data_IF_417866745471
#
_entry.id   IF_417866745471
#
_cell.length_a   1.000
_cell.length_b   1.000
_cell.length_c   1.000
_cell.angle_alpha   90.00
_cell.angle_beta   90.00
_cell.angle_gamma   90.00
#
_symmetry.space_group_name_H-M   'P 1'
#
loop_
_entity.id
_entity.type
_entity.pdbx_description
1 polymer ?
#
# COMPACT_ATOMS: atom_id res chain seq x y z
N UNK A 1 42.89 6.17 72.91
CA UNK A 1 42.42 6.64 71.38
C UNK A 1 41.06 6.38 71.11
N UNK A 2 40.37 7.17 71.77
CA UNK A 2 38.65 6.43 72.13
C UNK A 2 38.18 8.35 71.96
N UNK A 3 37.15 8.41 70.78
CA UNK A 3 36.38 9.20 70.55
C UNK A 3 36.33 10.62 70.60
N UNK A 4 35.51 11.64 70.91
CA UNK A 4 34.49 11.93 69.77
C UNK A 4 34.37 12.75 68.98
N UNK A 5 33.80 13.04 68.15
CA UNK A 5 32.48 14.67 68.03
C UNK A 5 32.20 15.72 66.85
N UNK A 6 30.68 15.25 66.62
CA UNK A 6 29.91 17.10 65.76
C UNK A 6 30.53 16.90 64.60
N UNK A 7 29.71 16.27 63.23
CA UNK A 7 27.95 16.96 62.97
C UNK A 7 27.68 18.30 62.91
N UNK A 8 26.94 18.39 61.69
CA UNK A 8 25.66 19.60 61.66
C UNK A 8 26.48 20.05 60.19
N UNK A 9 25.22 19.32 59.11
CA UNK A 9 24.20 19.33 58.87
C UNK A 9 23.87 20.92 56.89
N UNK A 10 23.30 20.17 56.36
CA UNK A 10 22.91 20.66 55.01
C UNK A 10 23.51 22.25 54.43
N UNK A 11 23.27 22.14 52.82
CA UNK A 11 22.28 22.69 52.22
C UNK A 11 21.94 22.24 50.74
N UNK A 12 20.88 21.45 50.35
CA UNK A 12 20.40 21.54 49.42
C UNK A 12 20.84 22.51 47.98
N UNK A 13 21.17 22.22 46.30
CA UNK A 13 20.65 22.25 45.48
C UNK A 13 21.28 20.96 44.65
N UNK A 14 20.38 20.58 43.72
CA UNK A 14 19.54 20.56 42.51
C UNK A 14 20.63 19.67 41.15
N UNK A 15 20.23 18.58 41.05
CA UNK A 15 20.35 17.49 39.83
C UNK A 15 19.71 18.41 38.68
N UNK A 16 20.57 19.00 37.45
CA UNK A 16 20.11 19.04 36.42
C UNK A 16 21.03 18.74 35.21
N UNK A 17 21.63 17.23 35.47
CA UNK A 17 21.76 17.29 33.99
C UNK A 17 21.33 16.44 33.23
N UNK A 18 20.10 16.86 32.71
CA UNK A 18 18.96 17.06 31.78
C UNK A 18 19.51 16.62 30.51
N UNK A 19 20.16 15.52 30.09
CA UNK A 19 20.54 15.00 29.22
C UNK A 19 19.82 15.01 28.20
N UNK A 20 20.04 15.96 26.54
CA UNK A 20 19.12 15.75 25.97
C UNK A 20 19.02 14.50 25.05
N UNK A 21 18.02 14.07 24.74
CA UNK A 21 17.49 12.87 23.89
C UNK A 21 18.08 12.96 22.34
N UNK A 22 19.04 11.99 22.29
CA UNK A 22 20.05 11.57 21.04
C UNK A 22 18.98 11.65 20.12
N UNK A 23 19.05 12.43 19.12
CA UNK A 23 18.17 12.19 18.06
C UNK A 23 17.96 10.87 17.22
N UNK A 24 18.71 10.00 17.47
CA UNK A 24 18.87 8.51 16.94
C UNK A 24 18.10 7.88 17.24
N UNK A 25 16.76 7.64 18.02
CA UNK A 25 15.85 6.88 18.13
C UNK A 25 14.69 7.10 17.83
N UNK A 26 13.98 7.66 16.97
CA UNK A 26 13.25 8.41 15.95
C UNK A 26 13.16 7.11 14.95
N UNK A 27 14.32 7.03 14.39
CA UNK A 27 14.28 6.45 12.93
C UNK A 27 14.06 5.00 13.09
N UNK A 28 14.29 4.12 14.13
CA UNK A 28 14.25 3.03 13.83
C UNK A 28 12.54 2.57 14.53
N UNK A 29 11.64 3.15 15.46
CA UNK A 29 10.72 3.02 14.86
C UNK A 29 9.48 3.23 14.36
N UNK A 30 10.10 3.60 12.77
CA UNK A 30 9.17 3.66 11.32
C UNK A 30 9.92 2.81 10.65
N UNK A 31 10.99 1.85 10.90
CA UNK A 31 11.59 0.40 10.52
C UNK A 31 10.57 -1.02 10.34
N UNK A 32 9.65 -0.85 11.39
CA UNK A 32 8.77 -1.77 10.82
C UNK A 32 7.78 -1.49 9.76
N UNK A 33 7.99 -1.40 8.58
CA UNK A 33 6.87 -1.75 7.21
C UNK A 33 5.61 -2.60 8.01
N UNK A 34 4.64 -2.11 8.55
CA UNK A 34 3.66 -2.50 8.53
C UNK A 34 2.89 -2.89 7.10
N UNK A 35 2.49 -4.20 6.83
CA UNK A 35 1.89 -4.80 5.33
C UNK A 35 0.82 -3.19 5.56
N UNK A 36 -0.15 -3.31 4.27
CA UNK A 36 -0.79 -2.28 3.88
C UNK A 36 -1.71 -2.94 2.44
N UNK A 37 -3.43 -2.72 2.64
CA UNK A 37 -4.27 -3.02 1.52
C UNK A 37 -4.73 -1.80 1.06
N UNK A 38 -4.48 -1.41 -0.22
CA UNK A 38 -4.80 -0.21 -0.57
C UNK A 38 -5.39 -0.35 -1.82
N UNK A 39 -6.41 0.79 -2.22
CA UNK A 39 -6.66 1.04 -3.37
C UNK A 39 -6.68 2.90 -3.29
N UNK A 40 -6.08 2.94 -4.86
CA UNK A 40 -6.17 3.85 -5.83
C UNK A 40 -6.78 4.57 -6.69
N UNK A 41 -7.87 5.73 -6.22
CA UNK A 41 -8.54 6.03 -7.56
C UNK A 41 -8.64 7.74 -7.62
N UNK A 42 -9.04 7.77 -8.84
CA UNK A 42 -8.64 9.40 -10.04
C UNK A 42 -8.10 9.33 -10.86
N UNK A 43 -8.49 10.50 -11.76
CA UNK A 43 -8.53 10.59 -12.90
C UNK A 43 -6.96 10.13 -13.64
N UNK A 44 -7.36 10.00 -15.02
CA UNK A 44 -6.02 9.50 -15.67
C UNK A 44 -4.94 11.16 -15.59
N UNK A 45 -3.50 10.81 -15.82
CA UNK A 45 -2.69 11.68 -15.79
C UNK A 45 -2.73 12.23 -14.08
N UNK A 46 -3.42 11.82 -12.73
CA UNK A 46 -3.34 12.60 -11.46
C UNK A 46 -2.18 11.95 -10.52
N UNK A 47 -1.43 11.01 -11.20
CA UNK A 47 -0.10 10.41 -10.58
C UNK A 47 -0.12 9.32 -9.99
N UNK A 48 -1.21 9.09 -9.79
CA UNK A 48 -1.43 7.43 -9.30
C UNK A 48 -0.59 6.17 -9.14
N UNK A 49 0.03 6.31 -10.17
CA UNK A 49 1.26 5.37 -10.64
C UNK A 49 2.43 5.77 -10.06
N UNK A 50 2.61 6.99 -10.47
CA UNK A 50 4.32 7.39 -9.25
C UNK A 50 4.24 7.12 -7.83
N UNK A 51 3.05 7.08 -7.52
CA UNK A 51 2.59 7.20 -5.82
C UNK A 51 2.60 5.90 -5.75
N UNK A 52 2.08 5.29 -5.90
CA UNK A 52 1.78 3.71 -6.32
C UNK A 52 3.03 2.98 -5.95
N UNK A 53 4.10 3.21 -6.90
CA UNK A 53 5.47 2.73 -6.94
C UNK A 53 6.39 3.05 -5.97
N UNK A 54 6.01 4.06 -5.64
CA UNK A 54 6.72 4.66 -3.90
C UNK A 54 6.16 3.87 -2.67
N UNK A 55 4.62 4.18 -2.90
CA UNK A 55 3.89 2.99 -1.81
C UNK A 55 4.19 1.54 -1.76
N UNK A 56 4.31 0.72 -2.62
CA UNK A 56 4.62 -0.76 -2.61
C UNK A 56 6.13 -0.81 -2.21
N UNK A 57 7.39 0.28 -2.79
CA UNK A 57 8.50 0.31 -2.49
C UNK A 57 8.41 0.23 -0.28
N UNK A 58 7.94 1.13 -0.23
CA UNK A 58 8.52 1.74 1.16
C UNK A 58 7.11 0.64 1.97
N UNK A 59 6.18 0.24 1.80
CA UNK A 59 5.17 -0.65 2.55
C UNK A 59 5.40 -2.35 2.30
N UNK A 60 6.09 -2.20 1.46
CA UNK A 60 6.70 -4.16 0.50
C UNK A 60 5.82 -4.30 0.12
N UNK A 61 4.37 -4.05 -0.41
CA UNK A 61 3.14 -4.64 -0.90
C UNK A 61 3.42 -4.61 -2.48
N UNK A 62 2.69 -5.42 -2.66
CA UNK A 62 2.59 -5.83 -4.33
C UNK A 62 1.80 -4.68 -5.25
N UNK A 63 2.14 -4.51 -6.61
CA UNK A 63 1.25 -4.21 -6.91
C UNK A 63 0.59 -4.06 -7.67
N UNK A 64 -0.95 -4.05 -7.78
CA UNK A 64 -2.03 -4.45 -8.54
C UNK A 64 -2.79 -3.79 -9.46
N UNK A 65 -1.63 -2.95 -10.83
CA UNK A 65 -1.99 -2.39 -11.91
C UNK A 65 -2.92 -3.59 -12.72
N UNK A 66 -4.09 -2.81 -12.87
CA UNK A 66 -4.76 -3.82 -14.26
C UNK A 66 -4.75 -3.40 -15.06
N UNK A 67 -4.16 -2.06 -15.55
CA UNK A 67 -3.80 -1.84 -17.15
C UNK A 67 -2.59 -2.78 -17.54
N UNK A 68 -1.36 -3.07 -16.53
CA UNK A 68 -0.57 -3.78 -16.70
C UNK A 68 -1.04 -5.02 -16.91
N UNK A 69 -1.63 -6.10 -15.53
CA UNK A 69 -2.47 -7.11 -15.98
C UNK A 69 -2.85 -7.65 -17.12
N UNK A 70 -3.93 -6.88 -17.37
CA UNK A 70 -4.67 -6.89 -18.88
C UNK A 70 -3.47 -6.82 -20.02
N UNK A 71 -2.66 -5.86 -19.79
CA UNK A 71 -1.40 -6.19 -20.93
C UNK A 71 -0.48 -7.28 -21.32
N UNK A 72 -0.24 -7.53 -20.10
CA UNK A 72 0.20 -8.80 -19.97
C UNK A 72 -0.23 -10.53 -20.52
N UNK A 73 -1.76 -10.00 -20.15
CA UNK A 73 -2.54 -11.16 -20.56
C UNK A 73 -2.78 -11.09 -21.78
N UNK A 74 -2.72 -9.82 -22.58
CA UNK A 74 -3.06 -9.66 -24.04
C UNK A 74 -2.00 -10.30 -24.98
N UNK A 75 -0.81 -10.65 -23.89
CA UNK A 75 0.46 -10.64 -24.77
C UNK A 75 0.54 -12.39 -25.06
N UNK A 76 -0.56 -13.24 -24.37
CA UNK A 76 -0.19 -14.66 -24.58
C UNK A 76 -1.42 -14.62 -25.81
N UNK A 77 -1.07 -14.61 -27.36
CA UNK A 77 -1.86 -14.68 -28.44
C UNK A 77 -2.20 -16.13 -28.63
N UNK A 78 -1.21 -17.10 -27.58
CA UNK A 78 -2.17 -18.81 -27.83
C UNK A 78 -3.42 -19.09 -27.27
N UNK A 79 -3.90 -18.19 -26.26
CA UNK A 79 -4.75 -18.05 -25.65
C UNK A 79 -6.01 -17.18 -26.32
N UNK A 80 -7.23 -18.16 -26.14
CA UNK A 80 -8.50 -17.29 -27.04
C UNK A 80 -9.09 -16.26 -25.64
N UNK A 81 -8.61 -16.24 -24.64
CA UNK A 81 -8.86 -15.36 -23.87
C UNK A 81 -7.59 -14.17 -24.34
N UNK A 82 -6.21 -14.22 -24.37
CA UNK A 82 -5.46 -13.23 -24.84
C UNK A 82 -5.98 -12.53 -25.98
N UNK A 83 -6.37 -13.41 -27.05
CA UNK A 83 -6.99 -12.50 -28.27
C UNK A 83 -8.08 -11.74 -27.76
N UNK A 84 -9.21 -11.83 -26.79
CA UNK A 84 -9.99 -11.37 -26.82
C UNK A 84 -9.88 -10.13 -26.21
N UNK A 85 -9.00 -9.88 -25.33
CA UNK A 85 -8.42 -9.00 -24.33
C UNK A 85 -7.96 -8.10 -25.38
N UNK A 86 -6.44 -8.25 -26.12
CA UNK A 86 -6.04 -7.61 -26.97
C UNK A 86 -7.21 -6.78 -27.81
N UNK A 87 -7.96 -7.95 -28.65
CA UNK A 87 -9.48 -6.94 -29.64
C UNK A 87 -10.16 -5.59 -28.76
N UNK A 88 -10.19 -5.88 -27.36
CA UNK A 88 -11.14 -5.19 -26.57
C UNK A 88 -10.39 -3.92 -26.50
N UNK A 89 -9.05 -4.02 -25.83
CA UNK A 89 -8.05 -3.44 -25.24
C UNK A 89 -7.97 -2.38 -26.72
N UNK A 90 -7.28 -2.70 -27.90
CA UNK A 90 -7.20 -1.92 -28.98
C UNK A 90 -9.00 -1.16 -29.59
N UNK A 91 -9.71 -1.69 -29.55
CA UNK A 91 -10.92 -0.86 -29.88
C UNK A 91 -11.07 -0.42 -28.45
N UNK A 92 -10.28 0.30 -27.15
CA UNK A 92 -10.58 1.48 -26.64
C UNK A 92 -11.52 0.82 -25.65
N UNK A 93 -12.42 -0.84 -25.86
CA UNK A 93 -12.84 -0.61 -24.72
C UNK A 93 -12.81 -1.31 -23.19
N UNK A 94 -13.59 -1.37 -22.16
CA UNK A 94 -13.42 -1.86 -21.70
C UNK A 94 -13.43 -3.81 -21.37
N UNK A 95 -12.40 -4.34 -20.71
CA UNK A 95 -12.54 -6.35 -20.75
C UNK A 95 -13.43 -6.08 -19.52
N UNK A 96 -14.27 -7.15 -20.16
CA UNK A 96 -15.29 -8.06 -19.02
C UNK A 96 -15.06 -8.20 -17.14
N UNK A 97 -15.33 -7.33 -16.53
CA UNK A 97 -14.87 -7.42 -15.10
C UNK A 97 -14.67 -9.06 -14.48
N UNK A 98 -15.48 -9.50 -14.74
CA UNK A 98 -15.21 -11.11 -14.98
C UNK A 98 -13.52 -11.52 -15.18
N UNK A 99 -13.28 -11.51 -16.24
CA UNK A 99 -11.78 -11.65 -16.37
C UNK A 99 -10.69 -10.68 -15.50
N UNK A 100 -10.74 -9.65 -15.26
CA UNK A 100 -10.11 -8.67 -14.70
C UNK A 100 -10.39 -9.20 -12.80
N UNK A 101 -11.29 -9.41 -12.50
CA UNK A 101 -11.01 -10.21 -11.49
C UNK A 101 -10.75 -11.36 -11.06
N UNK A 102 -10.81 -12.43 -12.32
CA UNK A 102 -10.08 -13.72 -12.62
C UNK A 102 -8.11 -13.74 -12.44
N UNK A 103 -7.64 -12.43 -13.53
CA UNK A 103 -6.43 -11.81 -13.20
C UNK A 103 -6.29 -11.36 -11.85
N UNK A 104 -6.88 -10.48 -11.01
CA UNK A 104 -6.77 -9.94 -9.89
C UNK A 104 -6.28 -11.20 -8.66
N UNK A 105 -7.46 -12.48 -8.71
CA UNK A 105 -7.09 -13.23 -7.83
C UNK A 105 -6.18 -14.19 -8.18
N UNK A 106 -5.44 -14.44 -9.18
CA UNK A 106 -4.49 -15.30 -9.53
C UNK A 106 -3.20 -14.64 -8.98
N UNK A 107 -3.17 -13.13 -8.81
CA UNK A 107 -2.27 -12.40 -8.74
C UNK A 107 -2.07 -12.20 -7.16
N UNK A 108 -3.43 -12.10 -6.40
CA UNK A 108 -3.70 -11.94 -4.70
C UNK A 108 -2.93 -13.37 -4.46
N UNK A 109 -2.71 -14.43 -4.97
CA UNK A 109 -1.95 -15.30 -4.29
C UNK A 109 -0.42 -15.74 -4.46
N UNK A 110 0.39 -14.73 -4.93
CA UNK A 110 1.56 -14.61 -5.00
C UNK A 110 1.92 -14.19 -3.92
N UNK A 111 3.46 -14.81 -3.57
CA UNK A 111 4.41 -14.62 -2.30
C UNK A 111 4.54 -13.30 -2.36
N UNK A 112 4.83 -11.76 -3.66
CA UNK A 112 4.88 -10.91 -3.28
C UNK A 112 3.79 -9.93 -2.66
N UNK A 113 2.61 -10.57 -2.26
CA UNK A 113 1.56 -9.59 -2.12
C UNK A 113 1.23 -10.59 -0.69
N UNK A 114 2.31 -11.42 -0.07
CA UNK A 114 2.22 -11.60 1.36
C UNK A 114 1.63 -10.73 2.13
N UNK A 115 2.73 -9.35 2.14
CA UNK A 115 2.63 -8.65 3.08
C UNK A 115 1.43 -7.56 2.94
N UNK A 116 0.34 -7.48 2.11
CA UNK A 116 -0.59 -6.63 1.13
C UNK A 116 -0.22 -6.18 -0.39
N UNK A 117 -0.95 -5.38 -0.20
CA UNK A 117 -1.33 -5.54 -1.77
C UNK A 117 -2.05 -3.84 -2.48
N UNK A 118 -1.27 -3.15 -3.40
CA UNK A 118 -2.05 -2.25 -3.78
C UNK A 118 -2.48 -2.26 -5.42
N UNK A 119 -4.35 -2.00 -5.58
CA UNK A 119 -4.69 -1.69 -6.14
C UNK A 119 -4.78 -0.26 -7.09
N UNK A 120 -4.08 -0.42 -8.55
CA UNK A 120 -3.95 1.04 -9.64
C UNK A 120 -4.91 0.94 -10.77
N UNK A 121 -6.06 1.37 -10.37
CA UNK A 121 -6.85 1.96 -11.45
C UNK A 121 -8.05 0.76 -11.01
N UNK A 122 -7.70 0.38 -10.30
CA UNK A 122 -9.50 -0.56 -10.00
C UNK A 122 -9.71 -0.50 -8.61
N UNK A 123 -10.75 -0.45 -7.96
CA UNK A 123 -12.35 -1.01 -9.26
C UNK A 123 -12.35 1.13 -9.82
N UNK A 124 -13.40 0.59 -10.92
CA UNK A 124 -13.56 1.83 -11.77
C UNK A 124 -14.96 1.65 -11.47
N UNK A 125 -15.72 0.82 -11.72
CA UNK A 125 -17.38 0.78 -10.96
C UNK A 125 -17.87 0.01 -9.94
N UNK A 126 -18.93 0.65 -9.62
CA UNK A 126 -19.59 0.16 -8.32
C UNK A 126 -19.46 -1.74 -8.28
N UNK A 127 -19.94 -2.20 -9.37
CA UNK A 127 -20.31 -3.95 -9.67
C UNK A 127 -18.85 -4.36 -9.22
N UNK A 128 -17.81 -3.28 -9.90
CA UNK A 128 -16.24 -4.27 -9.63
C UNK A 128 -16.02 -3.92 -8.38
N UNK A 129 -16.44 -2.94 -7.61
CA UNK A 129 -16.06 -2.36 -6.09
C UNK A 129 -16.59 -3.91 -5.30
N UNK A 130 -17.91 -4.11 -5.43
CA UNK A 130 -18.63 -5.58 -4.84
C UNK A 130 -18.00 -6.81 -4.66
N UNK A 131 -17.35 -7.03 -6.34
CA UNK A 131 -16.72 -8.12 -6.70
C UNK A 131 -15.65 -8.11 -6.30
N UNK A 132 -14.85 -6.94 -5.54
CA UNK A 132 -13.61 -6.99 -5.58
C UNK A 132 -13.49 -6.98 -3.66
N UNK A 133 -14.94 -6.57 -3.08
CA UNK A 133 -15.17 -6.83 -1.84
C UNK A 133 -15.57 -8.74 -1.60
N UNK A 134 -16.16 -9.12 -2.47
CA UNK A 134 -16.66 -10.71 -2.12
C UNK A 134 -15.13 -11.28 -2.45
N UNK A 135 -14.29 -10.92 -3.50
CA UNK A 135 -13.06 -11.71 -3.45
C UNK A 135 -11.75 -11.80 -2.27
N UNK A 136 -11.72 -10.49 -2.02
CA UNK A 136 -10.84 -10.20 -0.69
C UNK A 136 -11.63 -10.89 0.72
N UNK A 137 -13.07 -11.30 0.84
CA UNK A 137 -13.89 -11.60 2.16
C UNK A 137 -13.46 -13.04 1.88
N UNK A 138 -13.34 -13.73 0.66
CA UNK A 138 -13.06 -15.08 0.29
C UNK A 138 -11.67 -15.58 0.67
N UNK A 139 -11.09 -14.68 0.56
CA UNK A 139 -9.89 -14.50 1.22
C UNK A 139 -9.34 -14.23 2.36
N UNK A 140 -10.39 -13.80 3.44
CA UNK A 140 -10.06 -13.39 4.47
C UNK A 140 -9.32 -12.35 4.73
N UNK A 141 -8.82 -11.27 3.30
CA UNK A 141 -8.47 -9.95 3.79
C UNK A 141 -9.50 -8.80 3.47
N UNK A 142 -8.86 -7.66 3.97
CA UNK A 142 -9.53 -6.47 4.00
C UNK A 142 -8.73 -5.16 3.75
N UNK A 143 -9.64 -4.16 3.32
CA UNK A 143 -8.70 -3.36 2.62
C UNK A 143 -8.69 -2.41 3.96
N UNK A 144 -7.36 -1.82 3.95
CA UNK A 144 -6.76 -0.65 4.85
C UNK A 144 -7.19 0.72 4.46
N UNK A 145 -7.40 1.10 3.13
CA UNK A 145 -7.64 2.68 3.00
C UNK A 145 -8.03 2.28 1.54
N UNK A 146 -8.83 3.54 1.05
CA UNK A 146 -8.99 3.76 -0.86
C UNK A 146 -8.28 5.22 -0.64
N UNK A 147 -7.84 5.53 -1.29
CA UNK A 147 -6.97 6.90 -1.03
C UNK A 147 -7.58 7.79 -2.97
N UNK A 148 -7.95 8.85 -2.93
CA UNK A 148 -8.46 9.42 -3.68
C UNK A 148 -7.56 10.37 -4.35
N UNK A 149 -7.66 10.36 -5.18
CA UNK A 149 -6.78 11.75 -6.36
C UNK A 149 -7.45 12.63 -6.54
N UNK A 150 -7.58 13.67 -5.90
CA UNK A 150 -8.61 14.68 -6.13
C UNK A 150 -7.69 15.78 -7.29
N UNK A 151 -7.88 16.15 -8.37
CA UNK A 151 -7.02 16.84 -9.00
C UNK A 151 -7.99 17.67 -9.91
N UNK A 152 -8.21 19.03 -9.28
CA UNK A 152 -8.45 19.70 -10.36
C UNK A 152 -8.15 20.41 -11.84
N UNK A 153 -8.75 19.69 -12.78
CA UNK A 153 -8.64 20.21 -14.31
C UNK A 153 -9.41 20.97 -14.66
N UNK A 154 -8.61 22.55 -14.33
CA UNK A 154 -9.24 23.65 -15.28
C UNK A 154 -8.87 23.50 -16.52
N UNK A 155 -10.02 23.56 -17.82
CA UNK A 155 -9.61 23.07 -19.05
C UNK A 155 -10.41 24.44 -19.62
#
# INVERSE_FOLDING_TARGET
MSSPSASATKTRSENNQQTLPSLENTDNKLQSSTGANIVLIGPPGSGKGTQSTRLTERYKICQLSTGDLLRQAAHDQSSSEGQRIRKTMEAGGLVDDDIVLSLIDKNLNKPECKNGFLFDGFPRTINQGEKLEELLESKQKRLDAVIEYAVCISI
#
